data_IF_071453466730
#
_entry.id   IF_071453466730
#
_cell.length_a   1.000
_cell.length_b   1.000
_cell.length_c   1.000
_cell.angle_alpha   90.00
_cell.angle_beta   90.00
_cell.angle_gamma   90.00
#
_symmetry.space_group_name_H-M   'P 1'
#
loop_
_entity.id
_entity.type
_entity.pdbx_description
1 polymer ?
#
# COMPACT_ATOMS: atom_id res chain seq x y z
N UNK A 1 12.55 46.86 43.79
CA UNK A 1 12.31 46.71 42.49
C UNK A 1 13.53 45.47 42.10
N UNK A 2 12.40 44.67 42.08
CA UNK A 2 13.06 43.43 41.71
C UNK A 2 13.50 43.39 40.37
N UNK A 3 15.15 43.03 40.36
CA UNK A 3 15.55 42.97 39.29
C UNK A 3 15.59 41.35 38.67
N UNK A 4 14.56 41.48 37.15
CA UNK A 4 14.45 40.35 36.96
C UNK A 4 15.63 39.85 36.05
N UNK A 5 16.17 38.37 36.57
CA UNK A 5 17.59 37.90 35.56
C UNK A 5 17.37 37.92 34.53
N UNK A 6 17.42 38.15 33.52
CA UNK A 6 17.40 37.39 32.23
C UNK A 6 18.45 35.99 31.81
N UNK A 7 18.07 35.93 30.94
CA UNK A 7 18.78 34.69 30.21
C UNK A 7 19.96 34.80 29.76
N UNK A 8 20.96 34.54 29.63
CA UNK A 8 22.00 34.92 29.34
C UNK A 8 22.64 34.00 27.97
N UNK A 9 23.21 34.51 26.91
CA UNK A 9 23.47 34.34 25.60
C UNK A 9 24.14 32.94 25.60
N UNK A 10 25.23 32.42 26.26
CA UNK A 10 25.29 31.44 26.51
C UNK A 10 24.30 30.41 26.76
N UNK A 11 23.59 30.34 27.70
CA UNK A 11 22.54 29.07 27.68
C UNK A 11 21.21 29.53 26.57
N UNK A 12 21.79 30.48 25.67
CA UNK A 12 20.60 30.46 24.55
C UNK A 12 20.68 29.45 23.45
N UNK A 13 22.43 29.47 23.21
CA UNK A 13 23.63 29.40 22.41
C UNK A 13 23.55 27.59 22.34
N UNK A 14 23.63 26.94 24.05
CA UNK A 14 23.76 26.08 24.14
C UNK A 14 22.23 25.02 23.78
N UNK A 15 21.14 25.71 24.01
CA UNK A 15 20.15 25.14 23.58
C UNK A 15 19.56 24.99 22.30
N UNK A 16 20.47 25.85 21.38
CA UNK A 16 19.92 25.70 20.03
C UNK A 16 20.98 25.04 19.23
N UNK A 17 21.73 24.40 19.97
CA UNK A 17 22.90 23.19 19.18
C UNK A 17 22.69 21.95 20.48
N UNK A 18 21.58 22.06 21.35
CA UNK A 18 21.11 20.93 21.66
C UNK A 18 19.80 20.29 20.75
N UNK A 19 19.00 21.34 20.79
CA UNK A 19 17.64 21.41 19.50
C UNK A 19 18.38 20.78 17.93
N UNK A 20 19.56 21.40 17.61
CA UNK A 20 19.95 21.31 16.22
C UNK A 20 20.07 19.71 16.20
N UNK A 21 21.52 19.28 17.13
CA UNK A 21 21.69 17.63 17.26
C UNK A 21 20.32 16.78 17.25
N UNK A 22 19.71 16.90 18.11
CA UNK A 22 18.44 16.18 18.30
C UNK A 22 17.43 16.13 17.30
N UNK A 23 17.12 17.52 16.05
CA UNK A 23 16.58 17.58 15.12
C UNK A 23 17.41 16.76 14.07
N UNK A 24 18.24 17.11 13.69
CA UNK A 24 19.21 16.00 12.96
C UNK A 24 19.01 14.75 13.06
N UNK A 25 19.05 14.25 14.12
CA UNK A 25 19.29 13.08 14.15
C UNK A 25 17.86 12.08 13.87
N UNK A 26 16.64 12.97 14.19
CA UNK A 26 15.31 12.66 13.98
C UNK A 26 15.20 12.51 12.62
N UNK A 27 15.32 13.50 11.82
CA UNK A 27 15.36 14.07 10.58
C UNK A 27 16.01 12.87 9.42
N UNK A 28 17.12 12.32 10.23
CA UNK A 28 17.67 10.64 9.07
C UNK A 28 16.96 9.52 9.73
N UNK A 29 16.33 9.76 10.50
CA UNK A 29 15.12 8.33 11.14
C UNK A 29 13.84 7.73 10.11
N UNK A 30 14.11 8.83 10.04
CA UNK A 30 12.14 9.81 9.27
C UNK A 30 12.09 8.54 8.58
N UNK A 31 12.54 8.32 7.33
CA UNK A 31 12.13 8.11 5.82
C UNK A 31 12.25 6.56 5.84
N UNK A 32 12.70 5.50 7.60
CA UNK A 32 12.50 4.53 7.05
C UNK A 32 11.21 4.15 8.12
N UNK A 33 10.89 5.02 8.96
CA UNK A 33 9.46 5.04 9.58
C UNK A 33 8.32 5.13 8.55
N UNK A 34 8.53 6.45 7.74
CA UNK A 34 7.40 6.24 7.07
C UNK A 34 7.66 5.40 5.63
N UNK A 35 8.36 4.88 4.98
CA UNK A 35 8.30 3.62 4.31
C UNK A 35 7.86 2.59 4.74
N UNK A 36 7.72 2.22 6.26
CA UNK A 36 7.40 1.05 6.81
C UNK A 36 5.53 1.35 6.81
N UNK A 37 5.11 2.54 7.12
CA UNK A 37 4.21 2.65 7.48
C UNK A 37 3.42 3.00 5.86
N UNK A 38 4.16 3.14 5.10
CA UNK A 38 3.44 2.94 3.37
C UNK A 38 3.30 2.03 2.80
N UNK A 39 4.43 0.57 3.32
CA UNK A 39 4.33 -0.69 3.01
C UNK A 39 2.89 -1.39 3.78
N UNK A 40 2.83 -1.29 5.32
CA UNK A 40 1.87 -1.53 5.40
C UNK A 40 0.37 -1.06 5.00
N UNK A 41 0.26 0.23 4.87
CA UNK A 41 -0.81 0.54 4.20
C UNK A 41 -1.08 0.21 2.73
N UNK A 42 0.10 -0.26 1.91
CA UNK A 42 -0.48 -1.21 0.80
C UNK A 42 -1.10 -2.52 1.42
N UNK A 43 -0.71 -3.26 1.99
CA UNK A 43 -0.98 -4.55 2.57
C UNK A 43 -1.83 -4.30 3.02
N UNK A 44 -2.40 -3.98 3.64
CA UNK A 44 -3.71 -3.24 4.48
C UNK A 44 -4.71 -2.69 3.15
N UNK A 45 -4.68 -1.87 2.48
CA UNK A 45 -5.76 -2.01 1.58
C UNK A 45 -5.86 -3.16 0.37
N UNK A 46 -4.91 -3.73 0.28
CA UNK A 46 -4.79 -5.04 -0.27
C UNK A 46 -5.23 -6.07 0.05
N UNK A 47 -5.19 -5.94 1.41
CA UNK A 47 -6.33 -7.05 1.95
C UNK A 47 -8.18 -6.79 2.40
N UNK A 48 -7.96 -5.54 2.56
CA UNK A 48 -9.58 -4.94 2.31
C UNK A 48 -10.33 -5.08 0.88
N UNK A 49 -9.14 -4.85 -0.06
CA UNK A 49 -9.78 -4.97 -1.17
C UNK A 49 -10.18 -6.45 -1.48
N UNK A 50 -8.98 -7.75 -1.24
CA UNK A 50 -9.32 -8.96 -1.11
C UNK A 50 -10.66 -9.79 -0.37
N UNK A 51 -10.48 -8.75 0.79
CA UNK A 51 -12.14 -9.42 1.51
C UNK A 51 -13.48 -8.84 0.81
N UNK A 52 -13.72 -7.67 -0.04
CA UNK A 52 -14.02 -6.96 -0.62
C UNK A 52 -14.62 -7.68 -2.01
N UNK A 53 -13.25 -8.00 -2.40
CA UNK A 53 -13.48 -8.31 -4.48
C UNK A 53 -14.13 -10.20 -3.26
N UNK A 54 -13.64 -11.23 -2.47
CA UNK A 54 -14.54 -12.22 -2.54
C UNK A 54 -15.48 -12.00 -1.94
N UNK A 55 -16.13 -10.85 -0.96
CA UNK A 55 -17.53 -10.66 -0.92
C UNK A 55 -18.38 -10.25 -2.23
N UNK A 56 -18.23 -9.79 -3.15
CA UNK A 56 -18.22 -9.58 -4.33
C UNK A 56 -18.41 -11.10 -5.14
N UNK A 57 -17.91 -11.82 -4.98
CA UNK A 57 -17.58 -13.25 -5.33
C UNK A 57 -19.26 -13.90 -5.58
N UNK A 58 -19.35 -14.05 -3.89
CA UNK A 58 -20.49 -14.51 -3.25
C UNK A 58 -21.66 -14.59 -3.59
N UNK A 59 -21.78 -12.80 -3.74
CA UNK A 59 -23.11 -12.54 -4.57
C UNK A 59 -23.61 -11.94 -5.68
N UNK A 60 -22.78 -11.79 -6.39
CA UNK A 60 -22.67 -11.46 -7.68
C UNK A 60 -22.61 -12.71 -8.39
N UNK A 61 -23.13 -13.78 -8.16
CA UNK A 61 -22.95 -15.36 -8.17
C UNK A 61 -23.12 -15.34 -10.29
N UNK A 62 -24.05 -14.62 -10.93
CA UNK A 62 -24.75 -14.58 -12.29
C UNK A 62 -23.72 -14.02 -12.97
N UNK A 63 -23.15 -13.12 -12.71
CA UNK A 63 -22.24 -11.89 -13.11
C UNK A 63 -20.41 -13.02 -12.91
N UNK A 64 -20.54 -13.61 -12.31
CA UNK A 64 -19.07 -14.54 -12.32
C UNK A 64 -19.55 -15.42 -13.19
N UNK A 65 -20.85 -16.30 -13.48
CA UNK A 65 -20.90 -17.34 -14.28
C UNK A 65 -21.05 -17.11 -15.29
N UNK A 66 -21.36 -15.53 -16.07
CA UNK A 66 -21.03 -15.11 -17.08
C UNK A 66 -19.68 -14.76 -17.36
N UNK A 67 -18.95 -15.07 -16.94
CA UNK A 67 -17.33 -15.13 -17.03
C UNK A 67 -16.90 -16.00 -16.96
N UNK A 68 -17.41 -17.57 -16.67
CA UNK A 68 -17.19 -18.76 -16.63
C UNK A 68 -15.86 -18.70 -15.26
N UNK A 69 -16.60 -18.18 -14.02
CA UNK A 69 -15.21 -17.93 -12.81
C UNK A 69 -14.31 -17.28 -13.03
N UNK A 70 -14.44 -16.16 -13.69
CA UNK A 70 -13.34 -15.09 -13.80
C UNK A 70 -13.83 -13.85 -13.30
N UNK A 71 -13.16 -13.01 -13.08
CA UNK A 71 -13.07 -11.79 -12.48
C UNK A 71 -13.71 -10.90 -13.95
N UNK A 72 -15.02 -10.14 -13.89
CA UNK A 72 -16.02 -9.66 -14.88
C UNK A 72 -15.09 -8.74 -15.63
N UNK A 73 -15.39 -8.58 -17.27
CA UNK A 73 -14.40 -7.59 -17.73
C UNK A 73 -14.31 -6.78 -17.57
N UNK A 74 -15.94 -5.97 -17.53
CA UNK A 74 -16.44 -5.09 -16.87
C UNK A 74 -16.39 -4.16 -15.44
N UNK A 75 -15.06 -5.15 -14.91
CA UNK A 75 -14.78 -4.70 -13.52
C UNK A 75 -14.46 -3.32 -12.77
N UNK A 76 -15.55 -2.71 -12.26
CA UNK A 76 -15.45 -1.18 -11.72
C UNK A 76 -15.79 -1.16 -10.43
N UNK A 77 -14.80 -0.57 -9.72
CA UNK A 77 -14.30 -0.74 -8.25
C UNK A 77 -15.75 0.18 -7.66
N UNK A 78 -15.92 1.09 -8.28
CA UNK A 78 -16.97 1.92 -7.45
C UNK A 78 -18.12 1.74 -7.82
N UNK A 79 -18.54 0.50 -8.58
CA UNK A 79 -20.08 0.03 -9.05
C UNK A 79 -19.90 -1.13 -8.05
N UNK A 80 -19.03 -2.01 -8.46
CA UNK A 80 -19.13 -3.00 -7.83
C UNK A 80 -18.51 -3.57 -6.73
N UNK A 81 -17.56 -2.92 -5.98
CA UNK A 81 -17.35 -2.81 -4.49
C UNK A 81 -17.69 -1.96 -3.84
N UNK A 82 -18.88 -0.94 -4.11
CA UNK A 82 -19.55 0.01 -3.59
C UNK A 82 -20.22 -1.03 -2.22
N UNK A 83 -20.54 -1.67 -2.35
CA UNK A 83 -21.50 -2.36 -1.50
C UNK A 83 -20.90 -2.95 -0.10
N UNK A 84 -19.32 -3.24 -0.56
CA UNK A 84 -18.31 -4.04 0.57
C UNK A 84 -17.54 -3.18 0.53
N UNK A 85 -17.25 -2.09 0.78
CA UNK A 85 -16.45 -0.78 0.95
C UNK A 85 -16.75 0.46 1.30
N UNK A 86 -16.73 0.73 2.71
CA UNK A 86 -16.82 2.09 3.54
C UNK A 86 -16.60 3.69 2.07
N UNK A 87 -15.40 3.65 1.64
CA UNK A 87 -15.20 3.78 0.38
C UNK A 87 -14.31 3.62 -0.50
N UNK A 88 -15.75 3.37 -1.67
CA UNK A 88 -15.25 2.86 -3.27
C UNK A 88 -14.03 3.75 -3.75
N UNK A 89 -14.42 5.08 -3.49
CA UNK A 89 -13.33 6.13 -4.62
C UNK A 89 -12.03 5.97 -4.41
N UNK A 90 -11.66 5.12 -3.13
CA UNK A 90 -10.17 5.10 -2.59
C UNK A 90 -9.54 3.80 -3.73
N UNK A 91 -10.27 3.54 -4.64
CA UNK A 91 -9.69 2.11 -5.36
C UNK A 91 -9.95 2.45 -6.61
N UNK A 92 -8.82 3.56 -7.06
CA UNK A 92 -8.77 3.38 -8.34
C UNK A 92 -8.44 2.80 -9.42
N UNK A 93 -8.88 2.33 -10.46
CA UNK A 93 -8.17 1.57 -11.71
C UNK A 93 -6.80 1.70 -12.02
N UNK A 94 -6.22 2.84 -12.08
CA UNK A 94 -5.40 3.30 -12.50
C UNK A 94 -4.29 2.86 -11.66
N UNK A 95 -4.50 2.69 -10.33
CA UNK A 95 -3.88 2.62 -8.89
C UNK A 95 -4.02 0.64 -8.22
N UNK A 96 -5.19 0.44 -8.73
CA UNK A 96 -5.40 -0.97 -8.34
C UNK A 96 -6.31 -1.70 -9.48
N UNK A 97 -5.61 -3.46 -9.40
CA UNK A 97 -6.30 -4.00 -10.25
C UNK A 97 -7.06 -5.21 -9.70
N UNK A 98 -8.31 -6.02 -9.91
CA UNK A 98 -8.75 -7.19 -9.72
C UNK A 98 -8.67 -8.40 -11.12
N UNK A 99 -7.90 -9.19 -10.69
CA UNK A 99 -7.80 -9.83 -11.90
C UNK A 99 -7.62 -11.10 -12.13
N UNK A 100 -8.20 -12.57 -12.86
CA UNK A 100 -8.34 -13.81 -12.97
C UNK A 100 -6.93 -14.46 -13.58
N UNK A 101 -6.46 -15.20 -13.33
CA UNK A 101 -5.88 -16.35 -14.05
C UNK A 101 -6.82 -17.14 -14.88
N UNK A 102 -6.24 -17.73 -16.02
CA UNK A 102 -6.97 -19.28 -16.45
C UNK A 102 -6.99 -19.59 -15.62
N UNK A 103 -6.59 -20.18 -14.22
CA UNK A 103 -7.06 -21.23 -13.09
C UNK A 103 -7.95 -20.50 -12.25
N UNK A 104 -8.51 -19.46 -12.75
CA UNK A 104 -9.89 -18.71 -12.08
C UNK A 104 -9.54 -18.40 -11.17
N UNK A 105 -8.08 -18.51 -10.33
CA UNK A 105 -7.85 -17.71 -9.16
C UNK A 105 -7.64 -16.35 -9.28
N UNK A 106 -8.60 -15.29 -8.57
CA UNK A 106 -7.95 -13.98 -8.51
C UNK A 106 -7.32 -13.16 -7.20
N UNK A 107 -6.95 -12.02 -8.14
CA UNK A 107 -5.70 -11.67 -7.28
C UNK A 107 -6.06 -9.84 -7.07
N UNK A 108 -5.99 -9.75 -6.38
CA UNK A 108 -6.00 -8.26 -6.31
C UNK A 108 -4.70 -7.52 -5.90
N UNK A 109 -4.56 -6.18 -7.06
CA UNK A 109 -2.93 -5.57 -7.11
C UNK A 109 -3.10 -4.47 -7.19
N UNK A 110 -1.99 -3.75 -6.73
CA UNK A 110 -1.71 -2.54 -6.32
C UNK A 110 -0.24 -2.10 -7.55
N UNK A 111 -0.55 -0.71 -7.97
CA UNK A 111 1.24 -0.77 -8.70
C UNK A 111 1.83 0.16 -7.54
N UNK A 112 3.05 0.13 -7.25
CA UNK A 112 4.16 0.98 -6.38
C UNK A 112 4.58 1.65 -7.04
N UNK A 113 4.45 1.93 -8.23
CA UNK A 113 4.67 3.33 -9.29
C UNK A 113 4.16 4.63 -8.29
N UNK A 114 2.63 4.47 -7.84
CA UNK A 114 1.97 5.06 -7.14
C UNK A 114 2.61 5.62 -5.87
N UNK A 115 4.01 5.23 -5.13
CA UNK A 115 4.32 5.27 -3.61
C UNK A 115 5.09 6.56 -3.80
N UNK A 116 4.86 7.46 -2.86
CA UNK A 116 6.34 8.22 -3.57
C UNK A 116 7.66 7.67 -4.03
N UNK A 117 8.19 8.62 -5.00
CA UNK A 117 9.46 7.80 -5.58
C UNK A 117 10.84 8.20 -4.23
N UNK A 118 10.24 8.73 -3.53
CA UNK A 118 11.51 9.11 -2.09
C UNK A 118 11.46 7.74 -0.88
N UNK A 119 10.41 7.11 -1.57
CA UNK A 119 10.74 6.05 -0.08
C UNK A 119 10.39 4.33 -1.07
N UNK A 120 9.80 4.41 -2.38
CA UNK A 120 9.54 3.57 -3.16
C UNK A 120 10.62 2.00 -2.82
N UNK A 121 12.04 2.27 -3.11
CA UNK A 121 12.92 1.20 -2.73
C UNK A 121 13.13 0.54 -1.54
N UNK A 122 12.63 2.26 -0.76
CA UNK A 122 12.33 1.42 1.38
C UNK A 122 11.58 0.24 0.88
N UNK A 123 10.18 0.34 0.83
CA UNK A 123 9.07 0.07 0.41
C UNK A 123 8.72 -1.17 0.19
N UNK A 124 9.72 -1.62 -1.20
CA UNK A 124 10.08 -2.19 -2.05
C UNK A 124 10.80 -3.46 -1.46
N UNK A 125 12.04 -2.87 -0.42
CA UNK A 125 12.68 -3.71 0.55
C UNK A 125 12.02 -4.56 1.35
N UNK A 126 10.95 -3.30 2.26
CA UNK A 126 9.78 -3.81 3.11
C UNK A 126 9.23 -5.02 2.71
N UNK A 127 8.72 -4.89 1.35
CA UNK A 127 7.39 -6.09 0.84
C UNK A 127 8.10 -7.04 0.66
N UNK A 128 9.58 -6.94 -0.24
CA UNK A 128 10.21 -8.61 -0.23
C UNK A 128 10.47 -8.93 1.14
N UNK A 129 10.41 -8.38 2.09
CA UNK A 129 10.79 -9.20 3.24
C UNK A 129 10.09 -10.51 3.77
N UNK A 130 8.52 -9.38 3.66
CA UNK A 130 7.20 -9.95 4.22
C UNK A 130 6.68 -10.69 3.20
N UNK A 131 6.85 -11.09 1.67
CA UNK A 131 6.48 -12.04 0.48
C UNK A 131 5.91 -13.34 0.89
N UNK A 132 6.94 -13.78 1.49
CA UNK A 132 6.61 -15.37 1.73
C UNK A 132 5.10 -15.60 2.92
N UNK A 133 5.29 -14.55 3.59
CA UNK A 133 4.38 -14.65 4.95
C UNK A 133 2.84 -14.03 4.64
N UNK A 134 3.35 -12.95 3.51
CA UNK A 134 2.14 -12.54 2.73
C UNK A 134 1.29 -12.87 1.93
N UNK A 135 2.00 -13.76 1.35
CA UNK A 135 1.70 -14.59 0.11
C UNK A 135 1.68 -13.37 -1.19
N UNK A 136 3.12 -12.32 -1.12
CA UNK A 136 2.89 -11.17 -2.09
C UNK A 136 3.40 -11.61 -3.16
N UNK A 137 2.72 -11.31 -4.68
CA UNK A 137 3.17 -11.95 -5.56
C UNK A 137 3.74 -10.62 -6.64
N UNK A 138 4.27 -11.08 -7.69
CA UNK A 138 5.21 -9.68 -8.66
C UNK A 138 4.57 -10.01 -9.77
N UNK A 139 4.39 -8.55 -10.87
CA UNK A 139 4.42 -8.66 -11.99
C UNK A 139 4.57 -7.56 -12.57
N UNK A 140 5.28 -6.88 -14.02
CA UNK A 140 5.11 -5.98 -14.72
C UNK A 140 4.29 -4.62 -14.90
N UNK A 141 3.21 -4.86 -15.01
CA UNK A 141 2.53 -4.32 -15.32
C UNK A 141 0.73 -4.96 -14.44
N UNK A 142 -0.31 -3.55 -14.57
CA UNK A 142 -1.20 -3.70 -14.01
C UNK A 142 -2.58 -4.49 -15.19
N UNK A 143 -3.05 -5.32 -14.38
CA UNK A 143 -4.04 -5.67 -15.04
C UNK A 143 -3.37 -7.45 -15.83
N UNK A 144 -1.65 -8.06 -15.65
CA UNK A 144 -1.64 -9.38 -15.87
C UNK A 144 -1.56 -9.77 -14.45
N UNK A 145 -2.22 -10.98 -14.50
CA UNK A 145 -2.02 -12.08 -13.56
C UNK A 145 -0.66 -12.40 -13.02
N UNK A 146 -0.15 -12.42 -11.82
CA UNK A 146 1.03 -12.43 -11.21
C UNK A 146 1.36 -13.82 -11.86
N UNK A 147 2.66 -14.01 -12.08
CA UNK A 147 3.35 -15.97 -12.07
C UNK A 147 4.44 -15.93 -10.88
N UNK A 148 5.00 -15.04 -10.27
CA UNK A 148 5.98 -15.00 -9.23
C UNK A 148 6.14 -14.39 -8.39
N UNK A 149 6.60 -14.85 -7.08
CA UNK A 149 6.74 -14.20 -5.67
C UNK A 149 7.48 -12.72 -6.25
N UNK A 150 6.77 -11.44 -5.23
CA UNK A 150 6.91 -10.38 -5.17
C UNK A 150 8.56 -10.71 -5.36
N UNK A 151 9.43 -9.65 -6.45
CA UNK A 151 10.83 -9.54 -6.39
C UNK A 151 11.15 -8.09 -6.88
N UNK A 152 10.69 -7.28 -5.90
CA UNK A 152 10.76 -5.62 -6.82
C UNK A 152 10.47 -5.40 -8.26
N UNK A 153 9.27 -6.06 -8.57
CA UNK A 153 8.23 -5.43 -9.62
C UNK A 153 7.35 -4.43 -9.24
N UNK A 154 7.14 -3.49 -10.34
CA UNK A 154 6.31 -2.58 -10.34
C UNK A 154 5.35 -2.64 -9.75
N UNK A 155 3.95 -3.79 -10.14
CA UNK A 155 2.72 -4.44 -9.25
C UNK A 155 3.31 -5.66 -8.34
N UNK A 156 2.18 -5.50 -7.16
CA UNK A 156 2.39 -6.18 -6.21
C UNK A 156 1.10 -6.51 -6.16
N UNK A 157 0.95 -7.85 -5.89
CA UNK A 157 -0.16 -8.92 -6.17
C UNK A 157 -0.54 -9.52 -4.90
N UNK A 158 -1.97 -9.68 -4.60
CA UNK A 158 -2.42 -10.93 -3.13
C UNK A 158 -3.00 -11.69 -3.55
N UNK A 159 -3.53 -13.05 -3.92
CA UNK A 159 -4.23 -13.93 -3.55
C UNK A 159 -5.28 -13.67 -2.77
N UNK A 160 -6.37 -13.22 -3.79
CA UNK A 160 -8.30 -13.04 -3.30
C UNK A 160 -8.37 -14.53 -3.31
N UNK A 161 -8.22 -15.62 -4.22
CA UNK A 161 -9.05 -16.89 -4.13
C UNK A 161 -8.23 -17.96 -5.21
#
# INVERSE_FOLDING_TARGET
>A
MNMRKGFTLVELLIVIVIIGILAAAMLLSSGSATASAEASNVVSNLRSLKAAALMFYMTSMDDVEAENGKVPAKFDFEKHLAIYTDNPSKYKKTEYALVSDTNKKWYVGYDLSKVPSSTKDEVAAKLIGKRKSLGLMGSAALGSAPKAEYNNENVIWMIAR
#
